data_IF_728339838910
#
_entry.id   IF_728339838910
#
_cell.length_a   1.000
_cell.length_b   1.000
_cell.length_c   1.000
_cell.angle_alpha   90.00
_cell.angle_beta   90.00
_cell.angle_gamma   90.00
#
_symmetry.space_group_name_H-M   'P 1'
#
loop_
_entity.id
_entity.type
_entity.pdbx_description
1 polymer ?
#
# COMPACT_ATOMS: atom_id res chain seq x y z
N UNK A 1 -26.56 14.52 11.69
CA UNK A 1 -26.43 14.05 13.71
C UNK A 1 -25.01 14.44 12.91
N UNK A 2 -24.14 15.34 13.93
CA UNK A 2 -22.47 15.07 13.43
C UNK A 2 -22.31 14.23 14.79
N UNK A 3 -21.31 12.70 13.71
CA UNK A 3 -20.62 11.94 14.46
C UNK A 3 -19.16 11.58 14.35
N UNK A 4 -18.54 11.76 15.58
CA UNK A 4 -16.57 11.30 14.81
C UNK A 4 -16.73 10.23 15.64
N UNK A 5 -15.91 9.21 14.38
CA UNK A 5 -15.77 8.03 14.73
C UNK A 5 -14.51 7.68 14.35
N UNK A 6 -13.26 7.04 15.11
CA UNK A 6 -12.21 6.83 14.90
C UNK A 6 -11.75 5.39 14.17
N UNK A 7 -10.52 5.55 13.36
CA UNK A 7 -9.91 4.52 12.35
C UNK A 7 -8.56 4.67 12.16
N UNK A 8 -7.64 4.08 11.24
CA UNK A 8 -6.71 4.29 10.40
C UNK A 8 -6.61 4.83 9.43
N UNK A 9 -5.36 5.47 9.02
CA UNK A 9 -5.33 6.30 7.71
C UNK A 9 -4.88 5.58 6.63
N UNK A 10 -5.81 5.11 5.26
CA UNK A 10 -5.64 4.35 4.75
C UNK A 10 -4.23 4.54 3.59
N UNK A 11 -3.69 5.59 3.79
CA UNK A 11 -2.85 6.33 2.75
C UNK A 11 -1.36 5.63 2.60
N UNK A 12 -0.95 5.24 3.81
CA UNK A 12 0.69 4.89 3.20
C UNK A 12 1.05 3.98 4.58
N UNK A 13 2.21 2.93 4.75
CA UNK A 13 2.19 2.00 5.47
C UNK A 13 2.37 2.87 7.14
N UNK A 14 2.91 4.02 7.16
CA UNK A 14 2.92 4.59 8.62
C UNK A 14 1.77 4.15 9.74
N UNK A 15 0.82 3.85 9.37
CA UNK A 15 -0.39 3.23 10.36
C UNK A 15 -1.10 4.72 11.43
N UNK A 16 -1.08 5.70 10.80
CA UNK A 16 -1.52 6.96 11.56
C UNK A 16 -3.20 6.63 11.87
N UNK A 17 -3.20 7.25 12.91
CA UNK A 17 -4.89 7.38 13.63
C UNK A 17 -5.55 8.69 13.22
N UNK A 18 -6.89 8.24 12.67
CA UNK A 18 -7.92 9.24 12.32
C UNK A 18 -9.22 9.38 12.73
N UNK A 19 -9.33 10.29 13.23
CA UNK A 19 -11.17 10.54 12.76
C UNK A 19 -11.66 11.04 11.56
N UNK A 20 -13.03 10.09 11.11
CA UNK A 20 -13.87 10.36 10.62
C UNK A 20 -15.13 11.41 10.89
N UNK A 21 -15.58 12.17 10.33
CA UNK A 21 -16.10 13.29 10.31
C UNK A 21 -17.96 12.58 10.01
N UNK A 22 -18.83 12.32 10.45
CA UNK A 22 -20.09 11.89 9.54
C UNK A 22 -21.03 13.21 9.51
N UNK A 23 -21.66 13.79 8.95
CA UNK A 23 -22.73 14.33 9.01
C UNK A 23 -24.50 13.40 8.56
N UNK A 24 -24.75 12.92 9.05
CA UNK A 24 -26.44 12.32 8.72
C UNK A 24 -25.75 10.82 7.88
N UNK A 25 -24.59 9.82 8.09
CA UNK A 25 -24.37 9.49 7.50
C UNK A 25 -22.91 9.42 6.65
N UNK A 26 -23.08 10.82 5.70
CA UNK A 26 -22.12 11.02 5.17
C UNK A 26 -20.85 11.82 5.21
N UNK A 27 -19.81 10.98 4.86
CA UNK A 27 -18.11 11.44 5.09
C UNK A 27 -18.24 13.06 4.66
N UNK A 28 -17.93 13.75 5.71
CA UNK A 28 -17.55 15.00 5.50
C UNK A 28 -16.49 15.59 5.55
N UNK A 29 -15.67 14.69 6.47
CA UNK A 29 -14.12 15.37 6.63
C UNK A 29 -13.46 14.23 7.51
N UNK A 30 -11.76 14.75 7.34
CA UNK A 30 -11.42 14.03 8.62
C UNK A 30 -10.68 15.06 9.94
N UNK A 31 -10.09 14.06 10.65
CA UNK A 31 -9.30 15.28 11.53
C UNK A 31 -8.44 14.28 12.70
N UNK A 32 -7.23 14.61 12.97
CA UNK A 32 -6.22 13.73 13.66
C UNK A 32 -7.06 13.14 15.25
N UNK A 33 -6.43 11.93 14.74
CA UNK A 33 -6.79 11.27 16.03
C UNK A 33 -5.97 10.91 17.42
N UNK A 34 -6.39 12.51 18.31
CA UNK A 34 -5.46 13.04 19.11
C UNK A 34 -4.25 12.69 19.97
N UNK A 35 -4.95 10.85 20.13
CA UNK A 35 -4.57 10.07 21.35
C UNK A 35 -3.79 8.85 20.43
N UNK A 36 -3.71 8.53 19.05
CA UNK A 36 -3.29 7.66 18.44
C UNK A 36 -1.29 7.69 18.77
N UNK A 37 -1.09 6.95 19.14
CA UNK A 37 0.40 6.02 19.45
C UNK A 37 1.46 6.96 18.50
N UNK A 38 1.13 6.07 17.01
CA UNK A 38 1.95 6.38 16.11
C UNK A 38 2.21 8.05 15.58
N UNK A 39 1.05 8.96 15.34
CA UNK A 39 0.95 10.18 14.84
C UNK A 39 0.93 11.23 15.39
N UNK A 40 0.81 11.15 17.16
CA UNK A 40 0.82 11.71 18.42
C UNK A 40 -0.22 13.23 17.81
N UNK A 41 -1.34 12.65 17.30
CA UNK A 41 -2.43 13.94 16.99
C UNK A 41 -1.84 14.61 15.60
N UNK A 42 -1.29 14.30 14.71
CA UNK A 42 -0.74 15.11 13.80
C UNK A 42 -1.49 13.79 12.03
N UNK A 43 -2.00 14.66 11.23
CA UNK A 43 -2.07 13.65 9.81
C UNK A 43 -1.06 14.55 9.11
N UNK A 44 -0.25 13.97 7.76
CA UNK A 44 -0.09 14.73 6.87
C UNK A 44 -0.98 15.23 6.07
N UNK A 45 -0.63 15.42 5.09
CA UNK A 45 -2.03 15.78 3.62
C UNK A 45 -2.85 14.51 3.45
N UNK A 46 -2.36 13.87 3.14
CA UNK A 46 -2.42 12.87 2.15
C UNK A 46 -3.56 11.93 3.53
N UNK A 47 -2.97 11.81 4.80
CA UNK A 47 -4.07 11.56 5.53
C UNK A 47 -5.34 12.37 6.35
N UNK A 48 -5.48 13.90 6.04
CA UNK A 48 -6.21 14.47 6.45
C UNK A 48 -7.09 14.92 4.92
N UNK A 49 -6.84 14.53 3.54
CA UNK A 49 -7.77 14.25 2.15
C UNK A 49 -7.67 12.78 2.49
N UNK A 50 -7.34 11.86 3.31
CA UNK A 50 -7.71 10.46 2.65
C UNK A 50 -9.02 10.09 2.51
N UNK A 51 -10.34 11.24 2.39
CA UNK A 51 -11.88 10.27 2.37
C UNK A 51 -12.23 11.10 0.87
N UNK A 52 -11.39 11.98 -0.17
CA UNK A 52 -11.79 12.64 -1.08
C UNK A 52 -11.81 11.60 -2.21
N UNK A 53 -11.33 10.16 -2.43
CA UNK A 53 -12.00 9.10 -2.83
C UNK A 53 -13.25 8.66 -2.81
N UNK A 54 -14.04 9.16 -1.34
CA UNK A 54 -15.38 8.84 -1.24
C UNK A 54 -16.61 9.49 -1.85
N UNK A 55 -16.13 10.46 -2.61
CA UNK A 55 -16.69 11.05 -3.70
C UNK A 55 -17.16 10.14 -4.79
N UNK A 56 -16.23 9.17 -5.10
CA UNK A 56 -16.20 8.22 -6.00
C UNK A 56 -16.46 7.08 -5.82
N UNK A 57 -17.27 6.85 -4.85
CA UNK A 57 -17.52 5.33 -4.70
C UNK A 57 -18.46 4.53 -5.22
N UNK A 58 -18.19 3.29 -5.65
CA UNK A 58 -18.73 2.32 -6.53
C UNK A 58 -19.49 1.76 -5.63
N UNK A 59 -21.35 1.70 -6.17
CA UNK A 59 -22.04 1.24 -5.73
C UNK A 59 -23.27 0.28 -6.78
N UNK A 60 -22.97 -0.20 -7.90
CA UNK A 60 -23.46 -0.56 -9.21
C UNK A 60 -22.22 -1.27 -9.73
N UNK A 61 -22.33 -2.51 -10.38
CA UNK A 61 -21.22 -3.78 -10.43
C UNK A 61 -21.78 -3.61 -12.23
N UNK A 62 -20.69 -3.21 -13.09
CA UNK A 62 -21.08 -3.38 -14.54
C UNK A 62 -20.19 -4.13 -15.31
N UNK A 63 -20.95 -4.56 -16.03
CA UNK A 63 -20.95 -5.51 -17.49
C UNK A 63 -20.08 -4.65 -18.89
N UNK A 64 -19.38 -4.47 -19.67
CA UNK A 64 -18.63 -3.82 -20.44
C UNK A 64 -19.49 -2.63 -20.39
N UNK A 65 -19.08 -1.83 -19.25
CA UNK A 65 -19.39 -0.43 -19.13
C UNK A 65 -21.38 -0.70 -18.63
N UNK A 66 -22.11 -1.05 -18.95
CA UNK A 66 -23.61 -1.64 -18.33
C UNK A 66 -23.78 -2.28 -17.11
N UNK A 67 -24.47 -1.40 -16.19
CA UNK A 67 -25.09 -1.50 -15.40
C UNK A 67 -25.81 -2.62 -15.26
N UNK A 68 -25.47 -3.82 -13.53
CA UNK A 68 -26.49 -4.97 -13.76
C UNK A 68 -26.43 -5.43 -12.05
N UNK A 69 -26.74 -6.07 -11.63
CA UNK A 69 -27.47 -7.06 -10.49
C UNK A 69 -25.63 -7.50 -9.98
N UNK A 70 -25.87 -7.55 -8.75
CA UNK A 70 -24.22 -7.82 -8.45
C UNK A 70 -24.29 -9.57 -9.12
N UNK A 71 -25.11 -9.87 -8.66
CA UNK A 71 -25.37 -11.50 -8.41
C UNK A 71 -24.62 -11.72 -10.06
N UNK A 72 -25.32 -10.82 -10.84
CA UNK A 72 -24.86 -11.20 -12.69
C UNK A 72 -23.25 -10.97 -13.18
N UNK A 73 -22.98 -9.74 -12.36
CA UNK A 73 -21.55 -9.70 -12.40
C UNK A 73 -20.67 -10.58 -11.75
N UNK A 74 -21.31 -11.07 -10.75
CA UNK A 74 -20.32 -12.38 -10.12
C UNK A 74 -20.41 -14.02 -10.97
N UNK A 75 -21.92 -13.95 -11.44
CA UNK A 75 -21.93 -15.47 -12.71
C UNK A 75 -21.41 -15.31 -13.58
N UNK A 76 -20.95 -13.70 -14.04
CA UNK A 76 -19.97 -13.31 -15.50
C UNK A 76 -18.30 -13.93 -14.94
N UNK A 77 -18.50 -13.00 -13.73
CA UNK A 77 -16.95 -13.44 -13.61
C UNK A 77 -16.52 -15.25 -13.47
N UNK A 78 -17.81 -15.71 -12.75
CA UNK A 78 -16.90 -17.02 -12.64
C UNK A 78 -17.29 -18.12 -13.74
N UNK A 79 -17.86 -17.30 -14.72
CA UNK A 79 -17.77 -17.77 -16.42
C UNK A 79 -16.32 -17.55 -17.12
N UNK A 80 -16.34 -16.25 -16.89
CA UNK A 80 -15.02 -15.71 -17.46
C UNK A 80 -13.52 -16.93 -17.01
N UNK A 81 -13.76 -16.67 -15.71
CA UNK A 81 -12.74 -17.35 -15.09
C UNK A 81 -12.52 -18.93 -15.14
N UNK A 82 -13.48 -19.33 -15.70
CA UNK A 82 -14.10 -20.98 -15.75
C UNK A 82 -13.31 -21.39 -17.36
N UNK A 83 -13.55 -20.55 -18.24
CA UNK A 83 -13.31 -20.82 -19.43
C UNK A 83 -11.94 -20.58 -20.11
N UNK A 84 -11.22 -19.60 -19.70
CA UNK A 84 -9.80 -19.57 -20.00
C UNK A 84 -8.76 -19.87 -19.71
N UNK A 85 -7.50 -20.63 -19.54
CA UNK A 85 -6.31 -20.97 -18.89
C UNK A 85 -5.80 -20.39 -18.61
N UNK A 86 -5.39 -18.75 -18.89
CA UNK A 86 -4.30 -18.14 -18.13
C UNK A 86 -5.28 -17.14 -17.21
N UNK A 87 -4.98 -17.26 -15.79
CA UNK A 87 -6.04 -16.51 -14.93
C UNK A 87 -5.30 -15.64 -13.89
N UNK A 88 -4.50 -14.50 -14.20
CA UNK A 88 -3.83 -13.68 -13.61
C UNK A 88 -4.71 -12.77 -11.84
N UNK A 89 -4.12 -13.32 -10.91
CA UNK A 89 -5.00 -12.61 -9.69
C UNK A 89 -3.92 -11.31 -8.85
N UNK A 90 -4.42 -10.18 -8.98
CA UNK A 90 -3.31 -8.94 -8.60
C UNK A 90 -3.78 -8.89 -7.02
N UNK A 91 -2.97 -9.45 -5.83
CA UNK A 91 -2.99 -8.34 -4.62
C UNK A 91 -2.74 -7.12 -4.42
N UNK A 92 -2.97 -6.34 -3.67
CA UNK A 92 -2.75 -5.02 -3.29
C UNK A 92 -2.50 -4.98 -2.07
N UNK A 93 -1.60 -3.66 -1.74
CA UNK A 93 -1.51 -2.93 -0.34
C UNK A 93 -2.38 -2.45 0.42
N UNK A 94 -3.92 -2.37 -0.22
CA UNK A 94 -4.51 -1.96 0.11
C UNK A 94 -5.70 -3.79 0.76
N UNK A 95 -5.40 -4.40 0.20
CA UNK A 95 -5.96 -5.39 0.61
C UNK A 95 -5.75 -5.59 2.16
N UNK A 96 -6.73 -6.18 3.41
CA UNK A 96 -6.46 -6.52 4.56
C UNK A 96 -6.07 -8.11 4.67
N UNK A 97 -5.32 -8.59 5.53
CA UNK A 97 -4.62 -9.85 5.96
C UNK A 97 -5.64 -10.59 5.58
N UNK A 98 -6.72 -10.48 6.15
CA UNK A 98 -7.90 -11.95 5.85
C UNK A 98 -8.46 -11.73 4.21
N UNK A 99 -8.31 -10.44 3.32
CA UNK A 99 -8.28 -10.55 2.51
C UNK A 99 -7.77 -11.03 1.31
N UNK A 100 -6.13 -10.91 1.69
CA UNK A 100 -5.31 -11.42 0.87
C UNK A 100 -5.10 -12.76 1.42
N UNK A 101 -5.07 -13.27 2.27
CA UNK A 101 -5.62 -14.86 2.44
C UNK A 101 -6.65 -15.36 1.71
N UNK A 102 -7.51 -14.94 1.57
CA UNK A 102 -8.69 -15.30 0.64
C UNK A 102 -8.27 -15.56 -0.85
N UNK A 103 -7.84 -14.20 -1.14
CA UNK A 103 -7.54 -13.79 -2.55
C UNK A 103 -6.33 -15.41 -2.44
N UNK A 104 -5.52 -15.23 -1.98
CA UNK A 104 -4.33 -16.46 -1.97
C UNK A 104 -4.99 -17.53 -2.01
N UNK A 105 -5.52 -18.14 -1.15
CA UNK A 105 -6.21 -19.15 -1.20
C UNK A 105 -7.00 -19.97 -2.23
N UNK A 106 -8.11 -18.94 -3.13
CA UNK A 106 -8.95 -18.61 -4.07
C UNK A 106 -7.92 -19.27 -5.13
N UNK A 107 -6.91 -18.41 -5.31
CA UNK A 107 -5.93 -18.57 -6.36
C UNK A 107 -5.16 -20.22 -6.35
N UNK A 108 -4.81 -20.24 -5.05
CA UNK A 108 -3.89 -21.28 -5.19
C UNK A 108 -4.37 -23.10 -5.39
N UNK A 109 -6.29 -22.89 -5.01
CA UNK A 109 -7.20 -23.66 -5.41
C UNK A 109 -7.52 -23.65 -6.58
N UNK A 110 -7.83 -22.68 -7.29
CA UNK A 110 -8.17 -22.51 -8.40
C UNK A 110 -6.60 -22.86 -9.49
N UNK A 111 -5.82 -23.19 -9.02
CA UNK A 111 -4.52 -22.85 -9.79
C UNK A 111 -4.23 -21.91 -10.79
N UNK A 112 -4.75 -20.62 -10.17
CA UNK A 112 -4.20 -19.22 -10.77
C UNK A 112 -2.90 -18.84 -10.54
N UNK A 113 -2.21 -17.40 -11.90
CA UNK A 113 -1.19 -16.97 -11.42
C UNK A 113 -1.78 -15.75 -10.13
N UNK A 114 -0.85 -15.57 -8.97
CA UNK A 114 -0.58 -14.41 -7.84
C UNK A 114 0.12 -13.69 -8.20
N UNK A 115 0.31 -12.28 -8.30
CA UNK A 115 1.03 -11.63 -8.40
C UNK A 115 0.73 -10.34 -7.33
N UNK A 116 1.94 -9.66 -6.71
CA UNK A 116 2.40 -8.93 -6.05
C UNK A 116 3.35 -7.61 -6.42
N UNK A 117 2.96 -6.41 -6.56
CA UNK A 117 3.71 -5.68 -6.97
C UNK A 117 4.10 -4.84 -5.10
N UNK A 118 5.19 -4.22 -4.92
CA UNK A 118 5.32 -3.24 -3.86
C UNK A 118 6.81 -2.27 -3.97
N UNK A 119 6.40 -1.96 -5.26
CA UNK A 119 7.39 -0.77 -5.69
C UNK A 119 8.62 -0.77 -5.64
N UNK A 120 8.82 -2.05 -5.87
CA UNK A 120 10.67 -2.58 -5.91
C UNK A 120 10.81 -2.85 -4.36
N UNK A 121 10.18 -2.69 -3.21
CA UNK A 121 10.61 -2.74 -1.77
C UNK A 121 10.16 -4.43 -1.45
N UNK A 122 11.14 -5.25 -0.60
CA UNK A 122 10.86 -6.26 0.48
C UNK A 122 10.62 -6.25 1.47
N UNK A 123 10.39 -7.29 2.07
CA UNK A 123 10.41 -7.47 3.03
C UNK A 123 11.72 -7.62 4.00
N UNK A 124 11.36 -7.11 5.43
CA UNK A 124 12.40 -7.54 6.40
C UNK A 124 11.72 -7.66 7.89
N UNK A 125 12.17 -8.90 8.67
CA UNK A 125 11.88 -9.37 9.65
C UNK A 125 12.01 -8.21 11.16
N UNK A 126 13.01 -8.41 11.25
CA UNK A 126 13.84 -7.11 11.93
C UNK A 126 13.60 -5.79 11.21
N UNK A 127 12.80 -4.91 11.97
CA UNK A 127 12.54 -3.30 11.95
C UNK A 127 13.14 -2.36 12.61
N UNK A 128 13.04 -1.22 12.26
CA UNK A 128 13.29 0.06 13.35
C UNK A 128 11.94 0.49 13.99
N UNK A 129 11.83 0.80 14.87
CA UNK A 129 10.43 1.39 15.48
C UNK A 129 10.95 2.68 14.90
N UNK A 130 9.53 3.82 15.47
CA UNK A 130 9.51 5.27 15.18
C UNK A 130 10.65 5.35 16.17
N UNK A 131 10.89 5.47 17.32
CA UNK A 131 11.72 5.61 18.70
C UNK A 131 12.74 5.56 18.11
N UNK A 132 13.24 4.26 17.45
CA UNK A 132 14.43 3.97 17.33
C UNK A 132 15.69 5.33 16.52
N UNK A 133 13.80 5.05 15.08
CA UNK A 133 15.04 6.53 14.08
C UNK A 133 14.91 8.04 15.05
N UNK A 134 14.03 8.08 16.07
CA UNK A 134 13.77 9.63 16.56
C UNK A 134 15.29 9.41 17.89
N UNK A 135 15.92 8.31 17.81
CA UNK A 135 17.25 8.00 19.03
C UNK A 135 18.61 8.16 18.25
N UNK A 136 18.27 7.81 16.89
CA UNK A 136 19.25 7.09 16.19
C UNK A 136 20.77 8.00 16.21
N UNK A 137 21.76 7.64 16.41
CA UNK A 137 23.02 8.36 16.18
C UNK A 137 23.05 8.66 14.72
N UNK A 138 22.80 8.08 13.74
CA UNK A 138 23.20 8.40 12.45
C UNK A 138 21.72 7.72 11.60
N UNK A 139 20.96 8.59 10.88
CA UNK A 139 20.58 7.88 9.63
C UNK A 139 20.92 7.96 7.97
N UNK A 140 21.36 7.03 7.58
CA UNK A 140 20.60 6.81 6.25
C UNK A 140 19.46 6.95 5.39
N UNK A 141 19.30 7.39 4.91
CA UNK A 141 17.81 7.75 4.43
C UNK A 141 17.43 8.01 2.43
N UNK A 142 17.08 6.92 1.70
CA UNK A 142 16.99 6.39 0.83
C UNK A 142 15.78 7.06 0.27
N UNK A 143 15.34 8.08 -0.64
CA UNK A 143 14.43 8.65 -1.02
C UNK A 143 14.00 9.70 0.00
N UNK A 144 12.91 10.39 -0.85
CA UNK A 144 12.23 11.77 -0.49
C UNK A 144 11.24 11.45 0.72
N UNK A 145 11.65 10.57 1.67
CA UNK A 145 10.70 10.22 3.01
C UNK A 145 10.10 11.71 3.96
N UNK A 146 10.78 12.73 3.86
CA UNK A 146 10.02 13.54 4.46
C UNK A 146 8.75 14.21 3.83
N UNK A 147 9.11 14.11 2.20
CA UNK A 147 7.63 14.36 1.39
C UNK A 147 6.55 13.47 1.20
N UNK A 148 7.03 12.58 1.33
CA UNK A 148 6.18 10.72 0.88
C UNK A 148 5.60 10.38 1.96
N UNK A 149 6.28 10.68 3.35
CA UNK A 149 6.09 10.15 4.59
C UNK A 149 6.40 10.96 5.75
N UNK A 150 5.64 12.20 5.62
CA UNK A 150 5.96 13.16 6.65
C UNK A 150 6.06 12.92 7.98
N UNK A 151 5.12 12.00 8.80
CA UNK A 151 5.21 11.15 10.17
C UNK A 151 6.94 10.80 10.13
N UNK A 152 7.30 9.73 9.94
CA UNK A 152 8.50 9.26 9.73
C UNK A 152 10.11 10.57 9.46
N UNK A 153 9.56 11.30 8.62
CA UNK A 153 9.85 12.48 8.28
C UNK A 153 10.21 13.67 9.73
N UNK A 154 9.11 13.47 10.48
CA UNK A 154 8.83 14.27 11.66
C UNK A 154 10.35 13.43 13.08
N UNK A 155 10.02 12.25 12.71
CA UNK A 155 11.20 11.19 13.26
C UNK A 155 12.91 11.67 13.33
N UNK A 156 12.82 11.78 11.76
CA UNK A 156 14.26 12.54 11.17
C UNK A 156 14.87 13.35 11.80
N UNK A 157 13.70 14.34 11.70
CA UNK A 157 14.16 15.91 12.27
C UNK A 157 13.98 15.74 13.38
N UNK A 158 13.38 15.04 14.39
CA UNK A 158 13.63 14.87 16.14
C UNK A 158 14.98 14.44 15.95
N UNK A 159 15.36 13.34 15.55
CA UNK A 159 16.79 12.90 15.87
C UNK A 159 17.87 14.06 15.03
N UNK A 160 17.56 14.73 13.90
CA UNK A 160 18.41 15.57 13.91
C UNK A 160 18.59 16.81 15.27
N UNK A 161 17.78 17.18 15.22
CA UNK A 161 17.59 18.28 17.03
C UNK A 161 18.35 17.32 17.85
N UNK A 162 18.17 16.09 18.22
CA UNK A 162 19.02 15.45 19.08
C UNK A 162 20.35 15.40 18.51
N UNK A 163 21.18 15.68 17.63
CA UNK A 163 22.20 15.34 17.25
C UNK A 163 22.78 14.52 16.01
N UNK A 164 21.79 13.56 15.81
CA UNK A 164 22.22 12.63 14.40
C UNK A 164 22.66 13.51 13.54
N UNK A 165 23.58 12.41 12.81
CA UNK A 165 23.69 12.84 11.44
C UNK A 165 23.04 12.31 10.30
N UNK A 166 22.52 12.74 9.42
CA UNK A 166 21.73 12.80 8.62
C UNK A 166 22.71 12.38 6.79
N UNK A 167 22.11 11.31 6.54
CA UNK A 167 23.20 11.10 4.88
C UNK A 167 21.91 10.34 4.26
N UNK A 168 21.38 11.15 2.57
CA UNK A 168 20.63 10.65 2.33
C UNK A 168 20.87 10.80 0.64
N UNK A 169 20.16 9.79 0.54
CA UNK A 169 19.79 9.32 -1.09
C UNK A 169 19.12 9.76 -2.21
N UNK A 170 19.72 11.22 -2.55
CA UNK A 170 18.06 11.58 -3.25
C UNK A 170 18.22 12.03 -4.66
N UNK A 171 17.26 11.45 -5.76
CA UNK A 171 17.40 11.97 -6.95
C UNK A 171 17.20 13.29 -7.33
N UNK A 172 16.17 13.97 -6.90
CA UNK A 172 16.11 15.67 -7.26
C UNK A 172 16.30 16.48 -5.99
N UNK A 173 17.31 17.64 -6.58
CA UNK A 173 17.47 18.72 -5.85
C UNK A 173 16.47 19.41 -4.80
N UNK A 174 15.49 18.99 -5.65
CA UNK A 174 14.09 19.58 -4.38
C UNK A 174 13.85 18.99 -3.28
N UNK A 175 14.52 17.96 -3.79
CA UNK A 175 14.19 16.69 -1.96
C UNK A 175 13.49 17.76 -1.02
N UNK A 176 12.49 17.13 -0.03
CA UNK A 176 12.55 17.88 1.23
C UNK A 176 13.36 17.12 2.32
N UNK A 177 13.48 15.99 2.33
CA UNK A 177 14.83 15.22 2.83
C UNK A 177 15.90 16.08 2.98
N UNK A 178 16.47 16.45 1.82
CA UNK A 178 17.58 17.31 1.38
C UNK A 178 17.87 18.55 2.60
N UNK A 179 16.74 18.95 3.12
CA UNK A 179 16.76 20.26 3.68
C UNK A 179 17.12 19.88 5.30
N UNK A 180 17.32 18.40 5.57
CA UNK A 180 17.90 18.00 7.16
C UNK A 180 18.87 17.29 6.64
N UNK A 181 19.30 16.86 5.93
CA UNK A 181 20.54 16.05 5.33
C UNK A 181 21.89 16.73 5.53
N UNK A 182 23.00 16.47 5.96
CA UNK A 182 24.33 16.73 6.49
C UNK A 182 24.40 16.71 4.73
N UNK A 183 25.04 15.35 4.53
CA UNK A 183 25.20 15.32 3.41
C UNK A 183 24.22 14.12 1.89
N UNK A 184 24.18 15.05 0.63
CA UNK A 184 23.50 13.97 0.13
C UNK A 184 23.85 13.78 -1.22
N UNK A 185 23.57 12.62 -1.61
CA UNK A 185 24.12 12.04 -3.08
C UNK A 185 23.20 11.61 -3.90
N UNK A 186 23.33 11.35 -5.17
CA UNK A 186 22.36 11.38 -6.12
C UNK A 186 22.81 10.01 -6.85
N UNK A 187 23.90 9.64 -6.28
CA UNK A 187 24.42 8.18 -7.02
C UNK A 187 23.58 7.03 -7.00
N UNK A 188 23.79 5.70 -7.58
CA UNK A 188 23.08 4.40 -7.48
C UNK A 188 23.18 4.44 -6.09
N UNK A 189 21.89 3.53 -5.45
CA UNK A 189 22.00 3.17 -3.81
C UNK A 189 23.19 2.54 -3.18
N UNK A 190 23.51 1.51 -4.33
CA UNK A 190 24.72 0.44 -3.68
C UNK A 190 26.24 1.80 -3.47
N UNK A 191 26.47 2.27 -4.47
CA UNK A 191 27.35 3.25 -4.25
C UNK A 191 27.43 4.34 -3.12
N UNK A 192 25.96 4.56 -2.73
CA UNK A 192 26.00 5.70 -1.42
C UNK A 192 26.05 4.75 -0.25
N UNK A 193 25.60 3.44 0.05
CA UNK A 193 25.78 2.39 0.87
C UNK A 193 27.27 2.29 1.16
N UNK A 194 27.94 1.85 -0.09
CA UNK A 194 29.40 1.85 0.33
C UNK A 194 30.27 3.06 0.56
N UNK A 195 29.39 4.09 0.12
CA UNK A 195 30.71 5.58 0.82
C UNK A 195 30.36 5.13 2.28
N UNK A 196 28.93 5.56 2.80
CA UNK A 196 28.56 5.94 3.99
C UNK A 196 28.56 5.04 5.27
N UNK A 197 28.05 3.44 4.89
CA UNK A 197 28.36 2.40 5.77
C UNK A 197 29.67 2.42 6.71
N UNK A 198 30.41 2.58 7.10
CA UNK A 198 31.55 3.25 7.93
C UNK A 198 31.27 3.78 9.18
N UNK A 199 30.13 4.74 8.58
CA UNK A 199 29.69 5.92 9.78
C UNK A 199 28.11 5.30 10.39
N UNK A 200 28.25 3.61 10.25
CA UNK A 200 27.00 3.41 10.79
C UNK A 200 27.40 3.05 12.49
N UNK A 201 26.71 2.88 13.53
CA UNK A 201 27.21 2.03 14.78
C UNK A 201 25.61 1.45 15.22
N UNK A 202 25.95 0.77 15.78
CA UNK A 202 24.79 -0.02 16.77
C UNK A 202 23.45 0.62 16.99
N UNK A 203 23.88 2.20 17.06
CA UNK A 203 21.98 2.87 17.00
C UNK A 203 21.81 3.56 15.72
N UNK A 204 22.57 3.39 14.56
CA UNK A 204 22.57 3.53 13.19
C UNK A 204 21.30 2.67 13.04
N UNK A 205 20.07 3.88 11.98
CA UNK A 205 19.03 3.61 11.38
C UNK A 205 19.19 3.87 9.90
N UNK A 206 18.44 2.68 8.57
CA UNK A 206 18.50 3.01 7.23
C UNK A 206 16.84 3.35 6.80
N UNK A 207 16.32 4.23 7.17
CA UNK A 207 15.44 5.02 6.25
C UNK A 207 15.29 4.70 4.81
N UNK A 208 14.14 4.26 4.48
CA UNK A 208 13.85 4.11 3.04
C UNK A 208 12.53 3.63 2.27
N UNK A 209 12.12 4.88 1.21
CA UNK A 209 10.80 4.53 0.48
C UNK A 209 10.52 4.03 -0.48
N UNK A 210 12.38 3.62 -1.11
CA UNK A 210 12.39 3.67 -2.47
C UNK A 210 13.77 3.14 -2.85
N UNK A 211 14.19 2.01 -4.04
CA UNK A 211 15.50 1.79 -4.37
C UNK A 211 15.75 1.54 -5.51
N UNK A 212 17.13 1.23 -6.49
CA UNK A 212 16.95 1.65 -7.42
C UNK A 212 16.85 0.06 -8.28
N UNK A 213 16.45 -1.04 -6.99
CA UNK A 213 17.07 -2.57 -7.49
C UNK A 213 16.62 -3.07 -6.36
N UNK A 214 16.94 -4.64 -6.68
CA UNK A 214 16.52 -5.46 -5.82
C UNK A 214 18.02 -5.96 -4.87
N UNK A 215 19.02 -5.78 -5.83
CA UNK A 215 20.24 -6.40 -5.36
C UNK A 215 20.38 -5.08 -3.82
N UNK A 216 19.68 -3.90 -4.11
CA UNK A 216 19.89 -2.54 -2.77
C UNK A 216 19.29 -2.95 -1.34
N UNK A 217 18.13 -4.03 -1.92
CA UNK A 217 17.64 -4.42 -0.40
C UNK A 217 18.62 -5.43 -0.20
N UNK A 218 18.88 -6.44 -0.52
CA UNK A 218 20.38 -7.02 0.19
C UNK A 218 21.54 -6.73 0.98
N UNK A 219 21.89 -5.76 -0.53
CA UNK A 219 22.56 -4.60 0.66
C UNK A 219 22.62 -4.04 1.72
N UNK A 220 21.25 -3.99 1.50
CA UNK A 220 20.77 -2.99 2.93
C UNK A 220 20.79 -3.96 3.97
N UNK A 221 20.18 -5.40 4.08
CA UNK A 221 20.50 -6.57 4.80
C UNK A 221 21.88 -6.85 5.49
N UNK A 222 22.70 -6.69 4.00
CA UNK A 222 24.11 -7.02 4.65
C UNK A 222 24.93 -5.86 5.43
N UNK A 223 24.33 -4.85 5.63
CA UNK A 223 24.30 -3.67 6.91
C UNK A 223 24.67 -4.20 8.41
N UNK A 224 23.30 -4.53 8.75
CA UNK A 224 23.19 -5.20 9.87
C UNK A 224 23.00 -4.32 10.91
N UNK A 225 22.26 -3.29 10.53
CA UNK A 225 21.56 -1.95 11.04
C UNK A 225 19.86 -2.24 11.15
N UNK A 226 19.50 -1.33 12.32
CA UNK A 226 18.31 -1.46 11.83
C UNK A 226 17.48 -0.78 10.94
N UNK A 227 16.26 -1.22 10.16
CA UNK A 227 15.77 -0.66 8.80
C UNK A 227 14.34 -0.16 9.06
N UNK A 228 14.06 0.79 8.05
CA UNK A 228 12.61 0.59 8.32
C UNK A 228 12.00 1.37 6.68
N UNK A 229 11.66 0.37 5.93
CA UNK A 229 11.04 0.56 4.99
C UNK A 229 9.55 0.94 4.30
N UNK A 230 9.54 2.13 3.86
CA UNK A 230 8.27 2.99 4.17
C UNK A 230 7.34 2.41 3.15
N UNK A 231 6.64 1.38 2.86
CA UNK A 231 5.79 1.11 1.77
C UNK A 231 4.43 2.74 1.36
N UNK A 232 4.38 3.11 0.02
CA UNK A 232 3.69 3.52 -0.37
C UNK A 232 1.59 3.16 -0.13
N UNK A 233 1.65 2.21 0.50
CA UNK A 233 0.04 1.41 0.50
C UNK A 233 0.11 0.50 2.27
N UNK A 234 -1.18 0.99 2.78
CA UNK A 234 -1.45 0.51 4.29
C UNK A 234 -1.01 -0.74 4.88
N UNK A 235 -1.29 -1.73 3.90
CA UNK A 235 -0.71 -3.04 4.32
C UNK A 235 0.48 -4.37 3.67
N UNK A 236 1.39 -3.12 2.64
CA UNK A 236 2.41 -3.65 2.16
C UNK A 236 3.16 -4.39 2.96
N UNK A 237 3.40 -4.16 4.38
CA UNK A 237 4.16 -5.21 4.46
C UNK A 237 3.66 -6.70 5.57
N UNK A 238 2.44 -6.79 5.64
CA UNK A 238 1.57 -7.39 5.87
C UNK A 238 1.47 -8.63 4.65
N UNK A 239 0.97 -8.20 3.56
CA UNK A 239 0.90 -8.01 2.47
C UNK A 239 1.96 -9.14 1.86
N UNK A 240 3.59 -8.67 2.27
CA UNK A 240 4.56 -9.08 2.11
C UNK A 240 5.02 -10.57 3.08
N UNK A 241 3.91 -10.52 3.85
CA UNK A 241 4.05 -12.01 4.58
C UNK A 241 3.03 -12.78 4.05
N UNK A 242 2.54 -12.42 3.33
CA UNK A 242 1.45 -13.34 2.40
C UNK A 242 2.06 -13.83 1.39
N UNK A 243 2.33 -13.37 0.81
CA UNK A 243 3.28 -13.66 -1.01
C UNK A 243 4.27 -12.94 -1.17
N UNK A 244 5.23 -13.29 -1.55
CA UNK A 244 6.67 -12.61 -2.55
C UNK A 244 5.98 -11.55 -3.18
N UNK A 245 6.65 -10.62 -3.46
CA UNK A 245 6.44 -9.12 -4.44
C UNK A 245 7.66 -9.77 -5.40
N UNK A 246 6.80 -9.21 -6.87
CA UNK A 246 7.51 -9.59 -7.79
C UNK A 246 8.26 -8.19 -8.60
N UNK A 247 9.01 -7.95 -9.37
CA UNK A 247 9.67 -6.86 -9.72
C UNK A 247 8.56 -6.09 -10.79
N UNK A 248 9.07 -5.19 -11.79
CA UNK A 248 8.24 -4.53 -12.62
C UNK A 248 8.39 -5.42 -13.54
N UNK A 249 9.58 -5.62 -14.19
CA UNK A 249 9.72 -6.66 -15.05
C UNK A 249 8.99 -8.00 -15.15
N UNK A 250 8.57 -8.43 -14.26
CA UNK A 250 8.38 -9.72 -14.22
C UNK A 250 6.56 -9.82 -14.17
N UNK A 251 6.31 -8.27 -13.25
CA UNK A 251 4.60 -8.31 -13.87
C UNK A 251 4.42 -7.94 -15.23
N UNK A 252 5.32 -7.07 -15.88
CA UNK A 252 4.90 -6.94 -17.52
C UNK A 252 4.74 -8.33 -18.36
N UNK A 253 6.04 -9.28 -18.40
CA UNK A 253 6.19 -10.60 -18.62
C UNK A 253 4.58 -11.40 -18.00
N UNK A 254 3.77 -11.42 -16.82
CA UNK A 254 3.10 -12.04 -16.67
C UNK A 254 2.14 -11.01 -17.17
N UNK A 255 1.62 -9.57 -17.25
CA UNK A 255 0.36 -9.58 -18.09
C UNK A 255 0.35 -9.89 -19.27
N UNK A 256 1.45 -9.68 -20.58
CA UNK A 256 1.72 -10.64 -22.05
C UNK A 256 1.08 -12.27 -21.83
N UNK A 257 1.25 -12.85 -20.71
CA UNK A 257 0.86 -14.03 -20.69
C UNK A 257 -0.68 -14.45 -19.96
N UNK A 258 -1.50 -13.26 -19.90
CA UNK A 258 -2.31 -13.43 -19.17
C UNK A 258 -4.18 -12.86 -19.78
N UNK A 259 -4.58 -13.63 -19.92
CA UNK A 259 -6.24 -14.05 -20.59
C UNK A 259 -7.12 -13.59 -19.69
N UNK A 260 -7.03 -13.85 -18.64
CA UNK A 260 -7.46 -12.77 -17.36
C UNK A 260 -7.67 -12.25 -16.32
N UNK A 261 -7.62 -10.87 -16.85
CA UNK A 261 -6.91 -10.06 -14.79
C UNK A 261 -8.19 -9.82 -13.88
N UNK A 262 -7.46 -10.57 -13.05
CA UNK A 262 -8.67 -10.04 -12.01
C UNK A 262 -7.71 -9.20 -10.51
N UNK A 263 -7.85 -8.16 -10.77
CA UNK A 263 -7.94 -6.68 -9.94
C UNK A 263 -8.23 -6.32 -8.64
N UNK A 264 -7.83 -6.59 -7.54
CA UNK A 264 -8.53 -7.01 -5.87
C UNK A 264 -8.01 -4.94 -5.11
N UNK A 265 -8.60 -4.23 -5.39
CA UNK A 265 -8.25 -3.05 -4.77
C UNK A 265 -7.38 -2.17 -5.21
N UNK A 266 -7.12 -2.61 -6.24
CA UNK A 266 -5.84 -1.67 -7.11
C UNK A 266 -5.94 -0.86 -7.84
N UNK A 267 -5.08 0.28 -8.61
CA UNK A 267 -5.13 0.87 -9.35
C UNK A 267 -3.69 0.40 -10.11
N UNK A 268 -3.76 -0.85 -10.86
CA UNK A 268 -2.73 -1.60 -11.70
C UNK A 268 -2.13 -0.67 -12.69
N UNK A 269 -3.52 0.12 -13.31
CA UNK A 269 -3.25 1.24 -15.01
C UNK A 269 -2.46 2.23 -14.01
N UNK A 270 -2.46 2.94 -13.57
CA UNK A 270 -1.81 4.17 -12.86
C UNK A 270 -0.24 3.42 -12.51
N UNK A 271 0.10 2.75 -11.97
CA UNK A 271 1.86 1.82 -11.74
C UNK A 271 2.38 1.42 -12.37
N UNK A 272 2.02 0.87 -13.89
CA UNK A 272 2.56 0.41 -15.10
C UNK A 272 2.10 1.34 -16.21
N UNK A 273 3.13 1.49 -16.83
CA UNK A 273 2.89 1.46 -18.47
C UNK A 273 2.47 0.62 -19.26
N UNK A 274 1.70 -0.20 -19.46
CA UNK A 274 1.05 -1.44 -19.71
C UNK A 274 0.04 -1.36 -20.75
N UNK A 275 -0.22 -1.72 -21.98
CA UNK A 275 -1.52 -1.64 -23.10
C UNK A 275 -2.69 -2.61 -22.39
N UNK A 276 -3.53 -2.34 -21.40
CA UNK A 276 -4.04 -3.57 -20.39
C UNK A 276 -4.98 -3.90 -20.94
N UNK A 277 -6.10 -3.49 -21.99
CA UNK A 277 -6.87 -3.16 -23.45
C UNK A 277 -6.25 -4.81 -24.23
N UNK A 278 -4.61 -5.05 -24.16
CA UNK A 278 -4.58 -6.17 -24.88
C UNK A 278 -4.81 -7.83 -24.01
N UNK A 279 -5.02 -7.24 -22.87
CA UNK A 279 -5.65 -8.42 -22.26
C UNK A 279 -7.19 -8.63 -22.40
N UNK A 280 -7.47 -10.16 -22.58
CA UNK A 280 -8.63 -10.13 -23.15
C UNK A 280 -9.88 -10.20 -22.32
N UNK A 281 -9.78 -10.32 -20.88
CA UNK A 281 -10.65 -9.67 -20.33
C UNK A 281 -10.10 -9.09 -18.53
N UNK A 282 -10.58 -7.78 -18.32
CA UNK A 282 -10.08 -7.21 -17.23
C UNK A 282 -11.33 -7.12 -16.18
N UNK A 283 -11.01 -7.68 -14.65
CA UNK A 283 -12.06 -7.63 -13.54
C UNK A 283 -11.48 -7.18 -12.68
N UNK A 284 -11.98 -5.98 -12.15
CA UNK A 284 -11.50 -5.43 -11.05
C UNK A 284 -12.79 -5.10 -9.81
N UNK A 285 -12.44 -5.43 -8.81
CA UNK A 285 -12.76 -5.60 -7.51
C UNK A 285 -12.66 -4.30 -6.73
N UNK A 286 -13.48 -2.94 -6.68
CA UNK A 286 -13.08 -2.16 -6.23
C UNK A 286 -13.94 -1.39 -5.26
N UNK A 287 -13.79 -0.51 -4.19
CA UNK A 287 -14.47 0.69 -3.26
C UNK A 287 -14.76 1.84 -4.26
N UNK A 288 -14.13 2.32 -4.84
CA UNK A 288 -13.97 3.96 -5.26
C UNK A 288 -13.24 3.66 -7.09
N UNK A 289 -14.12 4.38 -7.55
CA UNK A 289 -13.39 4.38 -8.96
C UNK A 289 -11.78 4.94 -9.29
N UNK A 290 -11.31 4.79 -10.04
CA UNK A 290 -10.15 4.23 -10.11
C UNK A 290 -9.62 3.88 -12.27
N UNK A 291 -8.23 4.84 -12.42
CA UNK A 291 -8.04 4.13 -13.92
C UNK A 291 -7.79 2.84 -14.07
N UNK A 292 -7.96 1.48 -13.21
CA UNK A 292 -8.01 0.17 -13.54
C UNK A 292 -9.74 0.08 -13.45
N UNK A 293 -10.85 0.64 -12.82
CA UNK A 293 -12.11 0.27 -13.31
C UNK A 293 -13.09 0.92 -14.25
N UNK A 294 -11.88 2.36 -15.12
CA UNK A 294 -12.19 2.65 -16.17
C UNK A 294 -12.02 1.80 -17.44
N UNK A 295 -11.61 1.00 -17.32
CA UNK A 295 -11.02 0.10 -18.37
C UNK A 295 -11.25 -1.49 -18.41
N UNK A 296 -12.06 -1.70 -17.08
CA UNK A 296 -12.15 -3.07 -16.31
C UNK A 296 -13.10 -3.58 -17.64
N UNK A 297 -13.60 -4.32 -18.15
CA UNK A 297 -14.75 -5.26 -18.61
C UNK A 297 -15.62 -5.78 -17.67
N UNK A 298 -15.07 -6.00 -15.98
CA UNK A 298 -16.64 -6.26 -15.06
C UNK A 298 -15.98 -5.52 -13.96
N UNK A 299 -16.68 -4.62 -13.34
CA UNK A 299 -16.34 -4.38 -12.12
C UNK A 299 -17.51 -4.02 -11.18
N UNK A 300 -16.88 -4.80 -9.90
CA UNK A 300 -18.07 -5.76 -8.88
C UNK A 300 -17.23 -5.03 -7.87
N UNK A 301 -19.07 -4.05 -7.02
CA UNK A 301 -18.44 -2.98 -6.06
C UNK A 301 -17.99 -4.11 -4.66
N UNK A 302 -16.92 -3.65 -3.82
CA UNK A 302 -16.66 -4.07 -2.55
C UNK A 302 -16.67 -3.07 -1.45
N UNK A 303 -16.92 -3.33 -0.24
CA UNK A 303 -16.26 -2.79 1.27
C UNK A 303 -15.28 -2.13 1.00
N UNK A 304 -14.86 -0.57 1.71
CA UNK A 304 -13.94 0.09 1.86
C UNK A 304 -13.59 0.13 3.20
N UNK A 305 -12.24 0.49 3.23
CA UNK A 305 -11.46 1.02 4.48
C UNK A 305 -12.36 1.18 6.01
N UNK A 306 -13.97 2.21 5.72
CA UNK A 306 -14.60 2.53 6.00
C UNK A 306 -15.82 1.75 6.27
N UNK A 307 -15.95 0.44 6.21
CA UNK A 307 -16.86 -0.51 6.39
C UNK A 307 -16.59 -1.55 6.50
N UNK A 308 -15.20 -1.88 6.65
CA UNK A 308 -15.07 -2.71 7.13
C UNK A 308 -13.80 -3.02 8.46
N UNK A 309 -14.13 -3.79 9.55
CA UNK A 309 -13.16 -4.41 10.54
C UNK A 309 -12.12 -5.17 10.15
N UNK A 310 -10.99 -5.02 9.69
CA UNK A 310 -9.71 -5.61 9.04
C UNK A 310 -8.57 -5.30 9.51
N UNK A 311 -7.55 -6.26 9.80
CA UNK A 311 -5.96 -6.47 10.40
C UNK A 311 -5.27 -5.53 9.31
N UNK A 312 -4.32 -5.10 9.60
CA UNK A 312 -3.07 -4.36 8.55
C UNK A 312 -1.69 -4.35 9.50
N UNK A 313 -0.57 -4.42 9.21
CA UNK A 313 0.79 -4.58 9.23
C UNK A 313 1.06 -3.45 9.14
N UNK A 314 2.00 -2.43 9.93
CA UNK A 314 2.26 -1.38 10.06
C UNK A 314 3.93 -1.07 9.36
N UNK A 315 4.31 -0.20 9.31
CA UNK A 315 5.97 -0.24 8.57
C UNK A 315 7.00 -0.91 10.04
N UNK A 316 6.42 -0.44 11.28
CA UNK A 316 6.83 -1.59 11.99
C UNK A 316 6.54 -2.55 12.45
N UNK A 317 5.62 -3.54 11.78
CA UNK A 317 5.37 -4.57 12.04
C UNK A 317 4.19 -4.57 12.96
N UNK A 318 3.63 -3.20 13.74
CA UNK A 318 2.64 -3.75 14.25
C UNK A 318 1.33 -3.86 13.74
N UNK A 319 0.84 -4.93 13.81
CA UNK A 319 -0.62 -4.97 13.63
C UNK A 319 -1.57 -3.96 14.34
N UNK A 320 -2.60 -3.69 12.98
CA UNK A 320 -3.56 -2.37 13.61
C UNK A 320 -4.83 -3.34 12.70
N UNK A 321 -6.13 -2.65 13.25
CA UNK A 321 -7.25 -2.64 12.58
C UNK A 321 -7.81 -1.36 12.23
N UNK A 322 -8.21 -1.48 10.95
CA UNK A 322 -9.93 -0.55 10.83
C UNK A 322 -10.59 -0.24 11.82
N UNK A 323 -10.95 0.00 12.07
CA UNK A 323 -12.53 0.28 12.43
C UNK A 323 -13.41 0.47 11.64
N UNK A 324 -14.43 0.21 11.36
CA UNK A 324 -15.68 0.10 10.51
C UNK A 324 -16.22 1.76 11.15
N UNK A 325 -16.59 2.85 9.95
CA UNK A 325 -17.13 4.19 10.51
C UNK A 325 -18.47 4.20 9.66
N UNK A 326 -19.00 3.49 8.86
CA UNK A 326 -19.63 3.70 8.03
C UNK A 326 -20.67 2.24 8.05
N UNK A 327 -21.91 1.75 8.29
CA UNK A 327 -21.85 0.40 7.98
C UNK A 327 -22.43 0.22 6.02
N UNK A 328 -22.68 -0.94 5.60
CA UNK A 328 -22.74 -0.56 3.99
C UNK A 328 -23.33 -1.73 3.76
N UNK A 329 -24.05 -2.72 2.29
CA UNK A 329 -24.69 -3.87 2.31
C UNK A 329 -23.59 -4.08 0.73
N UNK A 330 -22.95 -3.62 0.60
CA UNK A 330 -21.95 -4.18 0.00
C UNK A 330 -20.77 -5.41 0.46
N UNK A 331 -20.33 -6.68 -0.29
CA UNK A 331 -20.20 -7.44 -0.01
C UNK A 331 -18.76 -7.20 0.62
N UNK A 332 -18.01 -7.78 1.28
CA UNK A 332 -16.55 -8.06 1.38
C UNK A 332 -15.62 -8.72 0.19
N UNK A 333 -14.69 -8.26 0.17
CA UNK A 333 -14.10 -8.95 -0.97
C UNK A 333 -13.93 -11.08 -0.69
N UNK A 334 -13.94 -11.28 0.53
CA UNK A 334 -14.12 -12.38 0.84
C UNK A 334 -15.28 -12.89 0.63
N UNK A 335 -16.49 -12.50 1.01
CA UNK A 335 -17.99 -12.83 0.61
C UNK A 335 -18.07 -12.71 -0.96
N UNK A 336 -17.47 -12.16 -1.75
CA UNK A 336 -17.22 -12.18 -2.98
C UNK A 336 -16.46 -13.61 -3.77
N UNK A 337 -15.58 -13.65 -3.34
CA UNK A 337 -14.34 -14.76 -3.54
C UNK A 337 -15.62 -15.98 -2.81
N UNK A 338 -16.10 -16.45 -2.00
CA UNK A 338 -16.91 -17.35 -1.74
C UNK A 338 -18.19 -17.27 -2.80
N UNK A 339 -19.05 -16.41 -3.21
CA UNK A 339 -19.85 -16.65 -4.27
C UNK A 339 -19.09 -16.87 -5.23
N UNK A 340 -18.26 -16.51 -6.10
CA UNK A 340 -17.68 -16.99 -7.22
C UNK A 340 -17.41 -18.40 -6.90
N UNK A 341 -16.93 -19.12 -5.81
CA UNK A 341 -16.64 -20.72 -6.05
C UNK A 341 -17.14 -21.20 -6.40
N UNK A 342 -18.51 -21.04 -5.30
CA UNK A 342 -20.05 -21.39 -5.39
C UNK A 342 -20.66 -21.72 -6.43
#
# INVERSE_FOLDING_TARGET
MVEIKHTLCPSCSVGCGINVILDNDSVVGTFPYKRHPVNEGKNCANGRTSIENCENKISEATISNGSVDLEKAIAEVSKEIGAKDNVTVILSGYNSLKEAEAIKAFSDEKGFNLAFYANDLGNFDEVASYDDIEQASSLLVIGDVLYDNPLIGRRIVHAMKNGAKIFSNIKAETSVTANVSDETSSAPVQEFLDAYKDQLDDSSVIVFNTVDSEEDLEAIKGLGSKVLAVYSKPNTKGILGIADSISKEEMVELFDNTDVLLVFNEDIVDEFDYNFKSISKVISFSSFENNTTEIADIVVPVKSWLECEDAFVNSMGDAQNFVPVMESEELSIVDVIEKIKG
#
